data_IF_549846932340
#
_entry.id   IF_549846932340
#
_cell.length_a   1.000
_cell.length_b   1.000
_cell.length_c   1.000
_cell.angle_alpha   90.00
_cell.angle_beta   90.00
_cell.angle_gamma   90.00
#
_symmetry.space_group_name_H-M   'P 1'
#
loop_
_entity.id
_entity.type
_entity.pdbx_description
1 polymer ?
#
# COMPACT_ATOMS: atom_id res chain seq x y z
N UNK A 1 -4.98 -52.44 -19.83
CA UNK A 1 -4.56 -51.93 -18.98
C UNK A 1 -3.86 -51.88 -17.90
N UNK A 2 -2.74 -51.46 -17.56
CA UNK A 2 -1.37 -51.62 -16.55
C UNK A 2 -1.06 -50.60 -15.90
N UNK A 3 -1.19 -50.96 -14.72
CA UNK A 3 -1.45 -49.86 -13.53
C UNK A 3 0.31 -49.55 -12.97
N UNK A 4 0.49 -48.44 -13.33
CA UNK A 4 1.68 -48.15 -12.55
C UNK A 4 1.48 -47.35 -11.20
N UNK A 5 2.15 -47.72 -9.92
CA UNK A 5 1.82 -47.26 -8.71
C UNK A 5 2.74 -46.34 -8.23
N UNK A 6 3.24 -45.07 -8.45
CA UNK A 6 4.35 -44.30 -8.28
C UNK A 6 4.26 -43.88 -6.91
N UNK A 7 5.31 -44.51 -5.65
CA UNK A 7 5.43 -44.27 -4.32
C UNK A 7 6.31 -43.28 -3.89
N UNK A 8 5.56 -42.34 -3.03
CA UNK A 8 6.09 -40.92 -2.65
C UNK A 8 7.28 -41.16 -1.62
N UNK A 9 8.21 -40.35 -1.44
CA UNK A 9 9.52 -40.56 -0.79
C UNK A 9 9.10 -39.13 -0.41
N UNK A 10 9.32 -38.95 1.10
CA UNK A 10 9.24 -37.26 1.23
C UNK A 10 10.47 -37.76 2.37
N UNK A 11 11.71 -37.19 2.61
CA UNK A 11 12.84 -37.48 3.31
C UNK A 11 13.07 -36.41 4.72
N UNK A 12 12.57 -36.53 5.54
CA UNK A 12 12.67 -35.64 6.47
C UNK A 12 14.18 -35.82 7.29
N UNK A 13 15.48 -34.99 7.05
CA UNK A 13 16.05 -35.11 8.29
C UNK A 13 16.32 -34.14 9.46
N UNK A 14 16.06 -35.06 10.40
CA UNK A 14 16.09 -34.30 11.62
C UNK A 14 17.43 -34.35 12.16
N UNK A 15 18.19 -32.93 12.58
CA UNK A 15 19.13 -32.96 13.43
C UNK A 15 18.88 -33.27 14.47
N UNK A 16 19.55 -34.13 15.63
CA UNK A 16 19.44 -34.22 17.06
C UNK A 16 20.55 -33.19 17.67
N UNK A 17 20.32 -32.51 18.52
CA UNK A 17 21.26 -32.16 19.52
C UNK A 17 21.71 -32.84 20.46
N UNK A 18 22.69 -33.00 20.83
CA UNK A 18 23.56 -33.03 21.96
C UNK A 18 24.27 -32.29 22.70
N UNK A 19 24.66 -32.09 24.08
CA UNK A 19 25.06 -31.28 24.88
C UNK A 19 26.50 -32.26 25.36
N UNK A 20 27.72 -31.09 25.14
CA UNK A 20 28.66 -31.52 25.58
C UNK A 20 29.21 -30.52 26.32
N UNK A 21 29.84 -31.36 27.63
CA UNK A 21 29.99 -30.69 29.07
C UNK A 21 31.28 -29.92 29.43
N UNK A 22 30.91 -28.95 29.75
CA UNK A 22 32.32 -28.16 30.53
C UNK A 22 33.33 -28.44 31.45
N UNK A 23 33.98 -28.55 30.81
CA UNK A 23 35.60 -28.88 31.69
C UNK A 23 36.42 -27.33 31.77
N UNK A 24 36.60 -27.13 33.31
CA UNK A 24 36.76 -25.96 33.97
C UNK A 24 38.77 -26.50 33.71
N UNK A 25 39.13 -24.73 33.75
CA UNK A 25 40.61 -24.45 34.11
C UNK A 25 41.10 -24.89 32.83
N UNK A 26 42.08 -23.66 32.49
CA UNK A 26 43.31 -22.71 32.71
C UNK A 26 42.89 -21.05 32.47
N UNK A 27 43.79 -20.68 33.55
CA UNK A 27 44.02 -19.20 33.62
C UNK A 27 44.61 -18.82 32.33
N UNK A 28 43.56 -18.54 31.90
CA UNK A 28 44.01 -17.69 30.29
C UNK A 28 43.85 -16.09 30.26
N UNK A 29 44.90 -15.40 30.00
CA UNK A 29 44.65 -13.89 29.97
C UNK A 29 43.90 -13.48 28.90
N UNK A 30 42.36 -13.07 29.70
CA UNK A 30 41.89 -12.66 28.67
C UNK A 30 42.14 -11.49 27.46
N UNK A 31 43.04 -11.13 27.70
CA UNK A 31 43.82 -10.56 26.82
C UNK A 31 44.71 -11.32 25.52
N UNK A 32 45.62 -12.14 25.98
CA UNK A 32 45.66 -13.51 25.16
C UNK A 32 44.40 -13.91 24.37
N UNK A 33 43.27 -14.42 24.89
CA UNK A 33 42.31 -15.16 24.11
C UNK A 33 41.34 -14.03 23.49
N UNK A 34 41.13 -12.80 23.56
CA UNK A 34 41.14 -12.08 22.34
C UNK A 34 41.84 -11.72 21.63
N UNK A 35 43.17 -11.85 21.45
CA UNK A 35 44.25 -11.55 20.59
C UNK A 35 44.33 -12.53 19.48
N UNK A 36 43.83 -13.35 19.90
CA UNK A 36 43.95 -15.17 19.28
C UNK A 36 42.26 -15.14 18.59
N UNK A 37 41.42 -14.77 19.66
CA UNK A 37 40.32 -14.47 18.63
C UNK A 37 39.99 -13.68 17.55
N UNK A 38 40.37 -12.81 17.56
CA UNK A 38 40.51 -11.88 16.65
C UNK A 38 41.65 -12.38 15.15
N UNK A 39 42.48 -13.13 15.69
CA UNK A 39 43.43 -13.53 14.64
C UNK A 39 42.96 -14.77 13.31
N UNK A 40 42.09 -15.73 14.61
CA UNK A 40 41.27 -16.51 14.04
C UNK A 40 40.32 -16.31 12.97
N UNK A 41 39.42 -15.03 13.26
CA UNK A 41 38.51 -14.64 12.77
C UNK A 41 38.76 -14.32 11.21
N UNK A 42 39.95 -13.96 10.99
CA UNK A 42 40.66 -13.21 9.21
C UNK A 42 40.75 -14.54 8.49
N UNK A 43 41.24 -16.21 9.47
CA UNK A 43 41.72 -17.00 8.23
C UNK A 43 41.13 -17.61 7.25
N UNK A 44 39.41 -17.66 7.46
CA UNK A 44 38.86 -18.19 6.88
C UNK A 44 37.47 -17.68 5.77
N UNK A 45 37.54 -16.66 5.62
CA UNK A 45 36.61 -16.46 4.56
C UNK A 45 37.50 -16.23 3.04
N UNK A 46 37.58 -17.55 1.91
CA UNK A 46 37.91 -17.97 0.50
C UNK A 46 36.97 -16.22 -0.28
N UNK A 47 37.84 -14.95 -0.94
CA UNK A 47 37.60 -13.81 -1.30
C UNK A 47 36.98 -14.07 -2.29
N UNK A 48 35.36 -14.12 -2.24
CA UNK A 48 35.28 -14.14 -3.99
C UNK A 48 34.81 -12.44 -4.49
N UNK A 49 35.65 -11.75 -4.83
CA UNK A 49 36.18 -10.50 -5.52
C UNK A 49 35.12 -9.26 -4.67
N UNK A 50 35.66 -8.56 -3.17
CA UNK A 50 35.13 -7.29 -3.37
C UNK A 50 36.50 -6.79 -3.52
N UNK A 51 36.22 -5.49 -4.08
CA UNK A 51 38.14 -4.57 -4.34
C UNK A 51 38.85 -4.83 -3.09
N UNK A 52 39.80 -5.05 -2.99
CA UNK A 52 41.03 -5.31 -1.68
C UNK A 52 41.02 -3.86 -1.13
N UNK A 53 40.68 -4.16 -0.22
CA UNK A 53 40.83 -2.69 1.11
C UNK A 53 39.32 -2.16 0.98
N UNK A 54 38.38 -2.89 1.05
CA UNK A 54 36.35 -2.90 1.78
C UNK A 54 36.47 -3.39 2.81
N UNK A 55 37.16 -3.37 3.90
CA UNK A 55 36.68 -4.24 5.17
C UNK A 55 35.23 -3.91 5.36
N UNK A 56 33.84 -4.93 5.70
CA UNK A 56 32.90 -4.53 5.97
C UNK A 56 32.27 -3.50 7.29
N UNK A 57 32.00 -1.59 6.53
CA UNK A 57 32.03 -0.44 7.27
C UNK A 57 30.91 -0.34 8.03
N UNK A 58 30.68 -0.98 9.04
CA UNK A 58 29.86 -0.91 10.31
C UNK A 58 30.11 -0.06 11.47
N UNK A 59 29.23 0.92 11.38
CA UNK A 59 29.27 2.00 12.03
C UNK A 59 28.37 1.82 13.14
N UNK A 60 28.98 1.69 14.69
CA UNK A 60 28.57 1.59 15.66
C UNK A 60 27.68 2.76 16.39
N UNK A 61 26.33 2.73 16.02
CA UNK A 61 25.62 3.93 16.59
C UNK A 61 25.77 5.55 15.80
N UNK A 62 26.44 4.95 14.60
CA UNK A 62 26.11 6.57 13.33
C UNK A 62 27.14 7.15 13.95
N UNK A 63 28.35 7.22 15.16
CA UNK A 63 29.13 8.04 15.67
C UNK A 63 30.69 7.35 14.33
N UNK A 64 31.16 8.54 13.73
CA UNK A 64 31.87 8.87 12.52
C UNK A 64 31.61 7.56 11.20
N UNK A 65 30.38 7.07 10.80
CA UNK A 65 30.05 6.70 10.17
C UNK A 65 29.83 7.79 8.07
N UNK A 66 30.46 7.02 7.15
CA UNK A 66 30.00 7.94 6.39
C UNK A 66 29.11 7.59 5.53
N UNK A 67 28.23 8.00 4.62
CA UNK A 67 27.29 7.46 3.61
C UNK A 67 27.49 6.25 3.32
N UNK A 68 28.34 5.49 3.13
CA UNK A 68 28.95 4.12 2.65
C UNK A 68 28.79 2.96 3.73
N UNK A 69 28.67 3.38 5.32
CA UNK A 69 28.55 2.38 6.15
C UNK A 69 27.01 1.72 6.53
N UNK A 70 27.13 0.53 6.12
CA UNK A 70 25.37 -0.44 6.37
C UNK A 70 24.75 0.48 7.30
N UNK A 71 24.90 1.25 8.49
CA UNK A 71 24.45 1.25 9.80
C UNK A 71 24.15 2.70 10.08
N UNK A 72 24.18 3.81 9.09
CA UNK A 72 23.96 4.88 9.26
C UNK A 72 22.52 5.04 8.95
N UNK A 73 21.76 5.82 10.21
CA UNK A 73 20.95 6.84 10.18
C UNK A 73 20.08 7.50 9.86
N UNK A 74 21.35 8.40 9.54
CA UNK A 74 21.30 9.98 9.42
C UNK A 74 21.86 10.15 7.98
N UNK A 75 21.97 9.28 6.89
CA UNK A 75 22.81 9.40 5.74
C UNK A 75 21.15 10.16 5.08
N UNK A 76 21.24 11.07 5.57
CA UNK A 76 19.75 11.46 4.86
C UNK A 76 19.74 12.05 3.31
N UNK A 77 19.95 11.25 2.62
CA UNK A 77 19.75 11.11 0.64
C UNK A 77 21.62 11.12 0.10
N UNK A 78 22.62 10.67 1.09
CA UNK A 78 23.51 10.91 0.44
C UNK A 78 24.05 9.15 0.11
N UNK A 79 23.09 8.20 0.89
CA UNK A 79 23.11 6.57 0.53
C UNK A 79 22.69 6.37 -0.51
N UNK A 80 21.66 7.12 -1.34
CA UNK A 80 20.68 6.81 -2.25
C UNK A 80 21.73 7.53 -3.44
N UNK A 81 21.94 6.84 -4.81
CA UNK A 81 22.14 7.11 -5.92
C UNK A 81 21.13 7.72 -6.78
N UNK A 82 20.18 8.88 -5.77
CA UNK A 82 18.93 9.42 -6.46
C UNK A 82 18.41 10.23 -5.68
N UNK A 83 17.79 11.40 -6.46
CA UNK A 83 17.49 12.38 -5.58
C UNK A 83 15.97 11.56 -4.30
N UNK A 84 15.89 12.03 -3.09
CA UNK A 84 14.96 12.07 -2.59
C UNK A 84 13.97 12.65 -2.88
N UNK A 85 12.35 12.74 -2.48
CA UNK A 85 11.53 13.67 -2.20
C UNK A 85 11.68 14.46 -1.17
N UNK A 86 12.16 14.06 0.00
CA UNK A 86 13.01 14.92 0.88
C UNK A 86 13.63 13.87 2.05
N UNK A 87 14.83 15.06 2.58
CA UNK A 87 15.72 14.20 3.67
C UNK A 87 14.78 12.96 4.31
N UNK A 88 13.70 13.43 4.53
CA UNK A 88 13.12 12.01 5.57
C UNK A 88 12.36 11.21 5.19
N UNK A 89 12.42 10.99 4.05
CA UNK A 89 11.81 10.14 3.02
C UNK A 89 12.45 9.34 2.24
N UNK A 90 11.88 7.64 1.90
CA UNK A 90 13.08 6.84 1.42
C UNK A 90 13.03 6.78 0.38
N UNK A 91 11.96 7.46 -0.91
CA UNK A 91 10.84 7.66 -1.90
C UNK A 91 11.76 8.61 -2.35
N UNK A 92 11.67 8.30 -3.51
CA UNK A 92 12.69 9.13 -4.87
C UNK A 92 11.08 10.51 -5.01
N UNK A 93 11.26 11.61 -5.49
CA UNK A 93 10.05 12.82 -6.09
C UNK A 93 9.71 11.92 -7.00
N UNK A 94 8.20 12.32 -7.67
CA UNK A 94 7.32 11.80 -8.78
C UNK A 94 7.99 12.89 -9.67
N UNK A 95 8.74 12.07 -11.33
CA UNK A 95 9.42 12.01 -12.45
C UNK A 95 9.18 11.05 -13.43
N UNK A 96 9.31 11.25 -14.38
CA UNK A 96 9.23 10.56 -15.73
C UNK A 96 9.97 9.09 -15.56
N UNK A 97 10.99 8.92 -14.79
CA UNK A 97 11.06 7.99 -14.55
C UNK A 97 10.28 6.76 -13.53
N UNK A 98 9.52 7.04 -13.14
CA UNK A 98 8.26 6.59 -12.55
C UNK A 98 7.30 5.90 -13.06
N UNK A 99 7.38 4.14 -12.54
CA UNK A 99 6.18 3.31 -13.48
C UNK A 99 4.90 3.44 -13.68
N UNK A 100 4.47 4.47 -12.16
CA UNK A 100 3.02 5.32 -12.09
C UNK A 100 3.01 6.15 -12.97
N UNK A 101 2.15 6.39 -14.12
CA UNK A 101 2.12 7.58 -15.03
C UNK A 101 0.41 7.68 -14.52
N UNK A 102 0.49 9.02 -14.14
CA UNK A 102 -0.90 9.42 -13.67
C UNK A 102 -1.82 9.71 -15.13
N UNK A 103 -3.00 9.87 -15.81
CA UNK A 103 -3.52 9.85 -16.25
C UNK A 103 -3.38 8.97 -17.58
N UNK A 104 -2.95 7.62 -17.62
CA UNK A 104 -2.49 7.29 -18.47
C UNK A 104 -4.63 6.36 -18.81
N UNK A 105 -4.38 5.73 -20.03
CA UNK A 105 -5.97 5.19 -20.71
C UNK A 105 -6.11 3.83 -19.60
N UNK A 106 -5.33 3.23 -19.27
CA UNK A 106 -6.03 2.30 -18.10
C UNK A 106 -6.60 2.84 -17.19
N UNK A 107 -5.97 3.48 -16.94
CA UNK A 107 -6.27 4.44 -14.49
C UNK A 107 -7.27 5.49 -15.18
N UNK A 108 -8.04 5.74 -16.68
CA UNK A 108 -8.94 6.91 -16.76
C UNK A 108 -9.83 5.24 -17.47
N UNK A 109 -10.11 4.45 -17.84
CA UNK A 109 -10.77 3.60 -18.19
C UNK A 109 -11.25 3.21 -16.78
N UNK A 110 -10.24 2.67 -15.71
CA UNK A 110 -10.46 2.06 -15.06
C UNK A 110 -11.58 2.91 -13.84
N UNK A 111 -11.36 3.97 -13.94
CA UNK A 111 -12.17 5.60 -12.65
C UNK A 111 -13.47 5.20 -13.55
N UNK A 112 -13.62 5.22 -14.95
CA UNK A 112 -14.68 5.48 -15.63
C UNK A 112 -15.96 3.81 -15.51
N UNK A 113 -15.10 2.91 -15.39
CA UNK A 113 -15.81 1.52 -15.05
C UNK A 113 -16.23 1.49 -13.60
N UNK A 114 -15.61 1.70 -12.53
CA UNK A 114 -16.10 2.08 -11.61
C UNK A 114 -16.95 3.01 -10.84
N UNK A 115 -16.73 4.30 -11.53
CA UNK A 115 -17.83 4.93 -11.76
C UNK A 115 -19.43 4.25 -12.37
N UNK A 116 -19.53 3.85 -13.49
CA UNK A 116 -20.32 2.89 -13.93
C UNK A 116 -21.27 1.96 -13.37
N UNK A 117 -20.36 1.29 -12.36
CA UNK A 117 -20.45 -0.01 -11.39
C UNK A 117 -21.58 0.78 -10.55
N UNK A 118 -20.57 2.05 -9.42
CA UNK A 118 -21.35 2.52 -8.51
C UNK A 118 -22.78 3.00 -9.17
N UNK A 119 -22.64 3.95 -10.14
CA UNK A 119 -23.83 4.33 -11.05
C UNK A 119 -25.12 3.37 -10.49
N UNK A 120 -24.98 1.69 -11.60
CA UNK A 120 -25.85 0.82 -11.53
C UNK A 120 -26.24 1.08 -10.12
N UNK A 121 -25.35 0.76 -9.37
CA UNK A 121 -26.27 0.68 -7.56
C UNK A 121 -26.46 1.08 -6.91
N UNK A 122 -25.92 2.63 -7.32
CA UNK A 122 -27.05 3.74 -6.62
C UNK A 122 -28.41 3.76 -7.05
N UNK A 123 -28.46 3.54 -8.28
CA UNK A 123 -29.61 3.76 -8.92
C UNK A 123 -30.94 2.21 -8.64
N UNK A 124 -30.20 1.00 -7.70
CA UNK A 124 -31.46 0.45 -7.15
C UNK A 124 -31.76 0.51 -5.66
N UNK A 125 -31.41 2.00 -5.18
CA UNK A 125 -31.92 2.35 -3.80
C UNK A 125 -33.18 3.08 -4.04
N UNK A 126 -33.57 3.52 -5.26
CA UNK A 126 -35.34 3.55 -5.56
C UNK A 126 -36.09 2.42 -4.73
N UNK A 127 -35.42 1.19 -4.79
CA UNK A 127 -36.66 0.04 -4.63
C UNK A 127 -36.38 -0.14 -3.12
N UNK A 128 -35.53 0.50 -2.10
CA UNK A 128 -35.06 0.26 -0.75
C UNK A 128 -35.91 1.39 -0.15
N UNK A 129 -36.19 2.45 -0.74
CA UNK A 129 -36.75 3.86 -0.80
C UNK A 129 -38.44 3.64 -0.74
N UNK A 130 -39.10 2.80 -1.46
CA UNK A 130 -40.14 2.43 -1.87
C UNK A 130 -40.53 1.31 -0.54
N UNK A 131 -39.94 0.71 -0.29
CA UNK A 131 -39.93 -0.42 0.60
C UNK A 131 -39.48 0.16 2.18
N UNK A 132 -39.16 1.01 2.03
CA UNK A 132 -39.17 1.76 3.68
C UNK A 132 -38.18 1.34 4.40
N UNK A 133 -36.77 0.68 3.72
CA UNK A 133 -36.06 -0.07 4.26
C UNK A 133 -34.17 1.27 4.47
N UNK A 134 -34.56 1.74 5.47
CA UNK A 134 -33.99 2.96 5.90
C UNK A 134 -32.35 2.73 6.01
N UNK A 135 -32.20 1.59 6.79
CA UNK A 135 -30.83 1.37 6.54
C UNK A 135 -29.76 0.46 5.66
N UNK A 136 -31.20 0.25 4.84
CA UNK A 136 -30.08 -0.50 3.32
C UNK A 136 -30.23 0.80 2.34
N UNK A 137 -30.83 1.74 2.67
CA UNK A 137 -30.50 3.06 1.93
C UNK A 137 -29.18 3.41 2.00
N UNK A 138 -28.90 3.71 3.85
CA UNK A 138 -27.95 4.06 3.99
C UNK A 138 -26.53 3.25 3.89
N UNK A 139 -26.55 2.19 4.04
CA UNK A 139 -25.64 1.10 3.70
C UNK A 139 -25.09 1.04 2.11
N UNK A 140 -26.35 1.08 1.53
CA UNK A 140 -25.86 1.03 -0.27
C UNK A 140 -25.03 1.86 -0.25
N UNK A 141 -25.85 3.24 -0.32
CA UNK A 141 -25.26 4.70 -0.38
C UNK A 141 -23.57 4.87 0.29
N UNK A 142 -23.75 4.58 1.30
CA UNK A 142 -22.09 4.50 1.94
C UNK A 142 -21.26 3.66 1.22
N UNK A 143 -21.61 2.41 0.95
CA UNK A 143 -20.88 1.44 0.62
C UNK A 143 -20.02 1.55 -0.81
N UNK A 144 -21.32 2.07 -1.83
CA UNK A 144 -21.06 2.47 -3.28
C UNK A 144 -20.37 3.82 -3.75
N UNK A 145 -20.46 4.78 -2.65
CA UNK A 145 -20.63 6.40 -3.02
C UNK A 145 -18.77 7.14 -2.49
N UNK A 146 -18.39 5.89 -2.06
CA UNK A 146 -16.85 5.77 -1.22
C UNK A 146 -16.28 6.22 -2.48
N UNK A 147 -16.09 5.16 -3.38
CA UNK A 147 -15.10 4.56 -4.26
C UNK A 147 -15.33 5.80 -5.38
N UNK A 148 -16.85 5.62 -5.76
CA UNK A 148 -17.73 6.81 -6.88
C UNK A 148 -17.04 8.21 -6.80
N UNK A 149 -16.91 8.91 -5.15
CA UNK A 149 -16.34 10.36 -4.87
C UNK A 149 -15.01 10.28 -5.29
N UNK A 150 -14.42 9.32 -5.20
CA UNK A 150 -13.00 9.39 -5.92
C UNK A 150 -12.76 8.82 -7.25
N UNK A 151 -13.48 8.23 -7.96
CA UNK A 151 -13.93 8.47 -9.59
C UNK A 151 -13.99 9.82 -9.77
N UNK A 152 -15.31 10.38 -9.17
CA UNK A 152 -15.32 11.60 -9.71
C UNK A 152 -14.71 12.65 -9.82
N UNK A 153 -14.49 12.90 -8.62
CA UNK A 153 -12.64 13.80 -8.97
C UNK A 153 -11.69 13.72 -9.12
N UNK A 154 -10.93 12.76 -9.67
CA UNK A 154 -10.51 12.44 -10.53
C UNK A 154 -10.72 12.51 -11.89
N UNK A 155 -11.81 12.56 -12.49
CA UNK A 155 -13.30 12.52 -13.78
C UNK A 155 -13.06 13.88 -14.15
N UNK A 156 -13.55 14.76 -12.81
CA UNK A 156 -13.55 16.10 -13.04
C UNK A 156 -12.52 17.22 -12.91
N UNK A 157 -11.29 16.40 -12.63
CA UNK A 157 -9.85 17.08 -12.50
C UNK A 157 -9.77 17.67 -13.96
N UNK A 158 -9.68 19.14 -13.63
CA UNK A 158 -8.86 20.03 -14.91
C UNK A 158 -10.34 20.97 -15.47
N UNK A 159 -11.47 20.27 -15.18
CA UNK A 159 -12.78 20.25 -15.80
C UNK A 159 -13.96 21.25 -14.49
N UNK A 160 -13.81 22.56 -14.66
CA UNK A 160 -14.61 23.17 -14.11
C UNK A 160 -16.08 23.12 -13.85
N UNK A 161 -16.49 22.44 -15.22
CA UNK A 161 -18.43 22.35 -15.31
C UNK A 161 -18.34 21.07 -14.54
N UNK A 162 -17.56 20.01 -14.58
CA UNK A 162 -17.63 18.62 -14.10
C UNK A 162 -17.16 18.76 -12.43
N UNK A 163 -16.73 20.16 -12.17
CA UNK A 163 -16.28 19.99 -10.70
C UNK A 163 -17.63 21.06 -10.01
N UNK A 164 -18.55 21.43 -10.53
CA UNK A 164 -19.44 21.86 -10.38
C UNK A 164 -20.78 21.33 -10.20
N UNK A 165 -20.87 20.24 -11.20
CA UNK A 165 -21.84 18.51 -11.32
C UNK A 165 -21.23 17.96 -10.46
N UNK A 166 -20.31 17.75 -10.08
CA UNK A 166 -20.06 16.81 -8.72
C UNK A 166 -20.53 17.48 -7.53
N UNK A 167 -19.97 18.48 -7.17
CA UNK A 167 -20.24 19.34 -6.45
C UNK A 167 -21.92 18.93 -5.80
N UNK A 168 -22.72 19.34 -6.43
CA UNK A 168 -24.22 19.44 -6.86
C UNK A 168 -24.70 18.10 -6.40
N UNK A 169 -23.76 16.93 -7.35
CA UNK A 169 -24.57 15.62 -6.49
C UNK A 169 -24.28 15.05 -5.19
N UNK A 170 -22.85 15.46 -5.10
CA UNK A 170 -22.61 15.27 -3.44
C UNK A 170 -23.47 16.16 -2.37
N UNK A 171 -24.01 17.11 -2.70
CA UNK A 171 -24.98 17.98 -1.85
C UNK A 171 -26.14 17.19 -2.21
N UNK A 172 -26.32 16.82 -3.39
CA UNK A 172 -28.02 15.95 -2.94
C UNK A 172 -27.83 14.89 -2.04
N UNK A 173 -26.79 13.93 -2.95
CA UNK A 173 -26.52 12.85 -1.58
C UNK A 173 -26.55 13.22 -0.29
N UNK A 174 -26.35 13.99 0.05
CA UNK A 174 -26.03 14.38 1.36
C UNK A 174 -27.62 14.39 2.27
N UNK A 175 -28.31 15.33 1.43
CA UNK A 175 -29.84 15.16 1.24
C UNK A 175 -30.79 14.12 1.22
N UNK A 176 -30.47 13.49 0.24
CA UNK A 176 -31.06 11.68 0.45
C UNK A 176 -30.55 11.13 2.10
N UNK A 177 -29.35 10.85 2.17
CA UNK A 177 -29.10 10.67 3.58
C UNK A 177 -29.70 11.04 4.54
N UNK A 178 -30.14 12.45 4.63
CA UNK A 178 -30.27 13.18 5.76
C UNK A 178 -31.80 12.60 5.78
N UNK A 179 -32.69 12.86 4.30
CA UNK A 179 -34.28 12.58 4.44
C UNK A 179 -34.50 10.76 5.08
N UNK A 180 -33.38 9.88 4.31
CA UNK A 180 -33.15 8.67 5.11
C UNK A 180 -33.42 8.37 6.60
N UNK A 181 -33.03 9.32 7.33
CA UNK A 181 -32.62 9.08 8.65
C UNK A 181 -33.40 10.25 9.62
N UNK A 182 -34.22 10.90 8.81
CA UNK A 182 -35.39 11.63 9.10
C UNK A 182 -36.63 10.68 8.76
N UNK A 183 -36.21 9.12 7.95
CA UNK A 183 -37.75 8.18 7.72
C UNK A 183 -38.57 9.13 6.96
N UNK A 184 -38.44 9.86 6.03
CA UNK A 184 -39.60 10.90 5.10
C UNK A 184 -39.46 10.12 3.96
N UNK A 185 -40.49 9.54 3.69
CA UNK A 185 -40.50 8.43 2.24
C UNK A 185 -40.67 9.88 1.18
N UNK A 186 -41.42 10.38 1.39
CA UNK A 186 -41.58 11.81 0.33
C UNK A 186 -40.37 12.78 0.06
N UNK A 187 -39.76 13.07 0.95
CA UNK A 187 -38.38 13.63 0.85
C UNK A 187 -37.58 13.19 0.26
N UNK A 188 -37.23 11.65 0.80
CA UNK A 188 -36.06 10.82 0.17
C UNK A 188 -36.59 10.64 -1.39
N UNK A 189 -37.65 10.28 -1.54
CA UNK A 189 -37.55 10.01 -3.23
C UNK A 189 -37.70 10.99 -3.79
N UNK A 190 -37.90 12.51 -3.86
CA UNK A 190 -37.30 13.81 -4.21
C UNK A 190 -35.88 14.16 -4.15
N UNK A 191 -35.60 14.17 -2.75
CA UNK A 191 -34.17 13.97 -3.12
C UNK A 191 -33.23 13.09 -3.72
N UNK A 192 -33.60 11.64 -3.97
CA UNK A 192 -33.47 10.50 -4.58
C UNK A 192 -33.28 10.97 -6.31
N UNK A 193 -34.33 11.40 -6.66
CA UNK A 193 -34.49 11.94 -7.97
C UNK A 193 -34.02 13.05 -8.36
N UNK A 194 -33.63 14.48 -7.59
CA UNK A 194 -32.82 15.29 -7.83
C UNK A 194 -31.13 14.65 -7.80
N UNK A 195 -30.56 14.11 -6.77
CA UNK A 195 -29.48 13.50 -6.59
C UNK A 195 -29.26 12.36 -8.35
N UNK A 196 -29.98 11.95 -8.64
CA UNK A 196 -29.85 10.84 -10.34
C UNK A 196 -30.05 11.69 -11.07
N UNK A 197 -30.81 13.33 -11.06
CA UNK A 197 -30.55 13.94 -11.89
C UNK A 197 -29.41 15.17 -11.89
N UNK A 198 -28.49 14.97 -10.90
CA UNK A 198 -27.06 15.67 -10.95
C UNK A 198 -25.94 14.58 -11.44
N UNK A 199 -26.01 13.20 -10.89
CA UNK A 199 -25.44 12.33 -11.56
C UNK A 199 -25.46 12.05 -12.84
N UNK A 200 -26.81 12.12 -13.85
CA UNK A 200 -26.84 12.61 -15.48
C UNK A 200 -26.39 13.62 -15.74
N UNK A 201 -26.55 14.87 -15.08
CA UNK A 201 -25.70 15.90 -15.60
C UNK A 201 -24.15 16.01 -15.44
N UNK A 202 -22.99 15.24 -14.80
CA UNK A 202 -22.19 14.64 -14.29
C UNK A 202 -21.43 13.95 -15.70
N UNK A 203 -22.32 12.92 -15.87
CA UNK A 203 -21.91 11.27 -16.83
C UNK A 203 -21.84 11.99 -18.22
N UNK A 204 -22.92 13.41 -18.19
CA UNK A 204 -22.68 13.92 -19.57
C UNK A 204 -21.58 14.87 -20.00
N UNK A 205 -21.01 15.10 -19.32
CA UNK A 205 -19.07 15.86 -18.50
C UNK A 205 -18.12 15.25 -19.01
N UNK A 206 -17.88 13.99 -18.86
CA UNK A 206 -17.07 13.05 -18.31
C UNK A 206 -16.53 12.09 -19.85
#
# INVERSE_FOLDING_TARGET
MMKVVLAFAFASSGVSLAPSSVQTSKTVDRRAAVGAGVASAFAGVSAALAAEGESPKFSFFGIGGNADTFSEGAAYGIDANRPSYSPYSPYPPKGESSVYKKGSKEEVAFKKNVFSESAKRVAKVDKYIEAKKWEEVRAELDRQTYEMRGAMNYLASGKPEAEKAKKKFYAELESVNLASKKKDPKAAAKEYGDMMAALDAFTKLI
#
